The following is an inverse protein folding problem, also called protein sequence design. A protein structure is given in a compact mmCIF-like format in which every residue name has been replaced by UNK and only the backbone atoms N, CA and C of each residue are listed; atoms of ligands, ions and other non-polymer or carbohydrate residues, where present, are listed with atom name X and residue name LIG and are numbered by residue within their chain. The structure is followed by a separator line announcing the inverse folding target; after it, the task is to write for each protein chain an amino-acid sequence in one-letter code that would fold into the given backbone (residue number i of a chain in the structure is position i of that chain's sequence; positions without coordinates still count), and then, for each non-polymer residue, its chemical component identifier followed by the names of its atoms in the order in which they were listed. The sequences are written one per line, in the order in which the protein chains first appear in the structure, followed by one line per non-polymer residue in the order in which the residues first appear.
data_IF_519651375453
#
_entry.id   IF_519651375453
#
_cell.length_a   1.000
_cell.length_b   1.000
_cell.length_c   1.000
_cell.angle_alpha   90.00
_cell.angle_beta   90.00
_cell.angle_gamma   90.00
#
_symmetry.space_group_name_H-M   'P 1'
#
loop_
_entity.id
_entity.type
_entity.pdbx_description
1 polymer ?
#
# COMPACT_ATOMS: atom_id res chain seq x y z
N UNK A 1 -4.32 -16.72 -16.33
CA UNK A 1 -4.05 -18.50 -15.93
C UNK A 1 -4.68 -18.48 -14.90
N UNK A 2 -5.77 -20.02 -14.88
CA UNK A 2 -6.60 -20.73 -14.22
C UNK A 2 -5.46 -21.53 -12.90
N UNK A 3 -5.74 -21.15 -11.75
CA UNK A 3 -4.91 -21.33 -10.64
C UNK A 3 -6.17 -21.79 -9.23
N UNK A 4 -6.11 -22.89 -8.81
CA UNK A 4 -6.19 -23.08 -7.11
C UNK A 4 -5.82 -22.65 -6.21
N UNK A 5 -6.70 -21.74 -5.49
CA UNK A 5 -5.57 -21.38 -4.27
C UNK A 5 -5.30 -22.05 -3.05
N UNK A 6 -6.41 -22.90 -3.04
CA UNK A 6 -5.80 -23.85 -1.89
C UNK A 6 -6.29 -25.83 -2.64
N UNK A 7 -5.40 -25.88 -3.25
CA UNK A 7 -5.69 -27.28 -4.10
C UNK A 7 -5.90 -28.44 -3.04
N UNK A 8 -5.16 -28.22 -2.43
CA UNK A 8 -5.01 -29.66 -0.97
C UNK A 8 -6.53 -29.65 -0.46
N UNK A 9 -7.57 -28.93 -0.52
CA UNK A 9 -9.32 -28.97 -0.30
C UNK A 9 -9.51 -29.86 -1.00
N UNK A 10 -8.91 -30.63 -1.93
CA UNK A 10 -9.73 -31.49 -2.19
C UNK A 10 -9.67 -33.08 -1.91
N UNK A 11 -7.88 -33.05 -1.10
CA UNK A 11 -8.12 -34.36 -0.30
C UNK A 11 -9.50 -34.86 0.71
N UNK A 12 -10.28 -33.42 1.15
CA UNK A 12 -11.62 -33.83 1.80
C UNK A 12 -12.35 -34.06 0.99
N UNK A 13 -12.17 -34.51 -0.32
CA UNK A 13 -13.40 -35.57 -1.20
C UNK A 13 -14.10 -36.53 -0.58
N UNK A 14 -13.44 -37.32 -0.03
CA UNK A 14 -13.69 -38.75 0.65
C UNK A 14 -14.07 -38.31 1.63
N UNK A 15 -14.05 -37.68 2.88
CA UNK A 15 -14.38 -36.94 4.05
C UNK A 15 -16.14 -37.75 4.21
N UNK A 16 -17.01 -37.34 3.53
CA UNK A 16 -18.53 -37.87 3.72
C UNK A 16 -18.33 -39.43 3.81
N UNK A 17 -17.52 -40.22 3.13
CA UNK A 17 -18.09 -41.59 3.00
C UNK A 17 -16.78 -42.20 3.59
N UNK A 18 -15.71 -41.68 4.33
CA UNK A 18 -14.91 -42.03 5.71
C UNK A 18 -15.82 -41.89 7.00
N UNK A 19 -16.20 -40.40 6.83
CA UNK A 19 -17.44 -40.26 8.09
C UNK A 19 -18.53 -41.55 8.12
N UNK A 20 -19.24 -41.83 6.95
CA UNK A 20 -20.13 -42.46 6.91
C UNK A 20 -19.85 -44.34 7.37
N UNK A 21 -18.44 -44.58 7.27
CA UNK A 21 -17.96 -45.56 7.44
C UNK A 21 -17.65 -45.71 9.23
N UNK A 22 -17.25 -44.58 9.88
CA UNK A 22 -17.00 -44.65 10.83
C UNK A 22 -18.50 -44.54 11.82
N UNK A 23 -19.11 -43.63 11.74
CA UNK A 23 -20.27 -43.13 12.46
C UNK A 23 -21.62 -44.07 12.53
N UNK A 24 -22.08 -44.43 13.21
CA UNK A 24 -23.12 -45.35 13.18
C UNK A 24 -24.26 -44.75 12.70
N UNK A 25 -25.08 -45.83 11.78
CA UNK A 25 -26.06 -45.39 11.25
C UNK A 25 -27.43 -44.49 12.57
N UNK A 26 -27.56 -43.27 12.16
CA UNK A 26 -28.47 -42.70 13.09
C UNK A 26 -30.15 -43.22 13.08
N UNK A 27 -30.19 -43.62 14.08
CA UNK A 27 -31.86 -44.49 14.07
C UNK A 27 -32.47 -43.24 14.06
N UNK A 28 -33.24 -43.13 12.66
CA UNK A 28 -34.28 -41.71 12.97
C UNK A 28 -35.54 -42.18 14.05
N UNK A 29 -35.68 -41.91 14.94
CA UNK A 29 -36.53 -42.15 16.01
C UNK A 29 -37.56 -41.95 16.11
N UNK A 30 -38.58 -41.90 14.37
CA UNK A 30 -39.77 -41.75 14.42
C UNK A 30 -40.20 -42.96 15.47
N UNK A 31 -41.01 -42.56 16.32
CA UNK A 31 -42.03 -43.38 17.55
C UNK A 31 -42.90 -44.08 16.21
N UNK A 32 -42.26 -44.87 15.72
CA UNK A 32 -43.09 -45.95 14.92
C UNK A 32 -44.14 -46.25 16.01
N UNK A 33 -45.51 -45.88 15.70
CA UNK A 33 -46.64 -46.72 16.82
C UNK A 33 -47.10 -48.06 16.15
N UNK A 34 -46.75 -48.83 16.52
CA UNK A 34 -46.82 -50.23 16.12
C UNK A 34 -48.43 -50.75 16.53
N UNK A 35 -49.21 -50.20 15.72
CA UNK A 35 -50.40 -50.66 15.64
C UNK A 35 -50.55 -52.23 14.79
N UNK A 36 -51.25 -52.86 15.59
CA UNK A 36 -52.07 -53.83 15.05
C UNK A 36 -52.16 -54.56 14.08
N UNK A 37 -53.03 -52.88 13.26
CA UNK A 37 -53.98 -53.14 12.06
C UNK A 37 -53.34 -52.62 10.88
N UNK A 38 -51.59 -52.64 11.15
CA UNK A 38 -51.31 -51.94 10.01
C UNK A 38 -51.84 -52.69 8.49
N UNK A 39 -51.41 -53.61 8.28
CA UNK A 39 -51.99 -54.72 7.54
C UNK A 39 -52.86 -54.54 6.91
N UNK A 40 -53.94 -54.24 7.80
CA UNK A 40 -55.46 -53.63 6.77
C UNK A 40 -55.70 -52.27 6.51
N UNK A 41 -55.22 -51.56 7.49
CA UNK A 41 -54.94 -50.27 6.68
C UNK A 41 -54.24 -49.86 5.69
N UNK A 42 -53.08 -50.51 5.54
CA UNK A 42 -52.05 -50.74 4.24
C UNK A 42 -53.24 -51.32 2.98
N UNK A 43 -53.90 -52.59 3.33
CA UNK A 43 -54.71 -53.10 2.31
C UNK A 43 -55.95 -51.65 1.40
N UNK A 44 -56.67 -50.94 2.35
CA UNK A 44 -57.17 -49.87 2.36
C UNK A 44 -57.11 -48.70 1.91
N UNK A 45 -55.55 -48.22 2.41
CA UNK A 45 -55.07 -47.10 1.90
C UNK A 45 -54.27 -47.42 0.45
N UNK A 46 -54.20 -48.36 -0.31
CA UNK A 46 -54.26 -48.41 -1.31
C UNK A 46 -52.39 -47.57 -1.78
N UNK A 47 -51.51 -48.69 -1.45
CA UNK A 47 -49.70 -49.18 -1.52
C UNK A 47 -49.58 -47.05 -1.81
N UNK A 48 -49.50 -46.44 -0.77
CA UNK A 48 -48.85 -44.88 -1.06
C UNK A 48 -47.94 -45.15 -0.33
N UNK A 49 -47.00 -46.20 -0.37
CA UNK A 49 -45.71 -46.57 0.28
C UNK A 49 -45.17 -45.27 -0.62
N UNK A 50 -44.40 -44.31 0.34
CA UNK A 50 -43.69 -42.99 0.02
C UNK A 50 -42.73 -44.17 -0.76
N UNK A 51 -42.83 -43.29 -2.30
CA UNK A 51 -41.65 -43.66 -2.97
C UNK A 51 -40.52 -43.21 -2.84
N UNK A 52 -39.55 -43.45 -1.92
CA UNK A 52 -38.24 -43.48 -1.58
C UNK A 52 -37.25 -43.16 -2.26
N UNK A 53 -36.75 -42.58 -2.84
CA UNK A 53 -36.41 -42.08 -4.33
C UNK A 53 -35.14 -43.04 -4.09
N UNK A 54 -34.73 -44.07 -5.00
CA UNK A 54 -33.62 -44.85 -4.81
C UNK A 54 -32.58 -44.33 -3.95
N UNK A 55 -31.96 -44.88 -3.13
CA UNK A 55 -30.96 -44.57 -2.12
C UNK A 55 -30.06 -43.76 -3.26
N UNK A 56 -29.21 -44.52 -4.09
CA UNK A 56 -28.32 -44.05 -5.07
C UNK A 56 -28.75 -42.41 -5.67
N UNK A 57 -29.87 -42.26 -5.61
CA UNK A 57 -29.97 -40.53 -6.11
C UNK A 57 -30.05 -39.76 -5.47
N UNK A 58 -30.21 -39.81 -4.06
CA UNK A 58 -30.17 -39.33 -2.64
C UNK A 58 -28.39 -39.06 -2.70
N UNK A 59 -27.63 -40.03 -2.62
CA UNK A 59 -26.16 -40.22 -2.56
C UNK A 59 -25.17 -39.27 -4.20
N UNK A 60 -26.35 -39.08 -5.00
CA UNK A 60 -25.18 -38.33 -6.15
C UNK A 60 -25.84 -37.10 -5.89
N UNK A 61 -27.25 -36.97 -5.17
CA UNK A 61 -27.47 -35.51 -5.06
C UNK A 61 -26.75 -34.80 -3.41
N UNK A 62 -26.21 -35.69 -3.38
CA UNK A 62 -25.36 -34.98 -1.61
C UNK A 62 -23.66 -35.06 -2.44
N UNK A 63 -23.95 -36.08 -2.71
CA UNK A 63 -21.75 -35.92 -3.49
C UNK A 63 -21.90 -34.84 -4.72
N UNK A 64 -22.78 -34.26 -5.30
CA UNK A 64 -22.54 -32.69 -6.32
C UNK A 64 -22.74 -31.65 -5.36
N UNK A 65 -23.50 -31.43 -4.39
CA UNK A 65 -23.35 -30.45 -3.25
C UNK A 65 -22.03 -30.43 -2.41
N UNK A 66 -22.06 -31.13 -1.94
CA UNK A 66 -20.05 -31.53 -1.48
C UNK A 66 -18.98 -31.37 -2.38
N UNK A 67 -19.07 -31.72 -3.88
CA UNK A 67 -18.04 -31.54 -4.66
C UNK A 67 -17.97 -29.91 -5.04
N UNK A 68 -19.03 -29.17 -5.02
CA UNK A 68 -19.47 -27.88 -5.53
C UNK A 68 -19.10 -27.07 -4.04
N UNK A 69 -19.28 -27.38 -3.18
CA UNK A 69 -18.64 -26.66 -1.73
C UNK A 69 -16.72 -26.90 -1.58
N UNK A 70 -16.86 -28.07 -2.16
CA UNK A 70 -15.23 -28.06 -2.61
C UNK A 70 -14.50 -27.61 -3.35
N UNK A 71 -15.23 -26.90 -4.44
CA UNK A 71 -14.39 -26.45 -5.73
C UNK A 71 -14.23 -24.79 -5.09
N UNK A 72 -15.75 -24.78 -4.69
CA UNK A 72 -15.50 -23.48 -3.80
C UNK A 72 -14.89 -23.18 -2.78
N UNK A 73 -14.69 -23.61 -1.72
CA UNK A 73 -13.21 -23.94 -0.66
C UNK A 73 -11.95 -23.91 -1.75
N UNK A 74 -11.43 -24.61 -2.25
CA UNK A 74 -10.52 -24.63 -3.29
C UNK A 74 -10.34 -23.18 -3.88
N UNK A 75 -11.28 -22.09 -3.74
CA UNK A 75 -10.86 -21.16 -4.42
C UNK A 75 -10.53 -20.71 -5.64
N UNK A 76 -11.13 -21.24 -6.41
CA UNK A 76 -10.33 -20.96 -8.21
C UNK A 76 -10.66 -19.34 -8.36
N UNK A 77 -9.51 -19.04 -8.98
CA UNK A 77 -8.92 -17.74 -8.90
C UNK A 77 -8.09 -17.62 -10.56
N UNK A 78 -8.78 -16.37 -11.27
CA UNK A 78 -8.04 -16.47 -12.46
C UNK A 78 -6.56 -15.36 -12.14
N UNK A 79 -5.74 -15.96 -12.35
CA UNK A 79 -4.48 -15.20 -12.03
C UNK A 79 -4.09 -13.90 -13.23
N UNK A 80 -4.23 -12.82 -13.51
CA UNK A 80 -4.18 -12.10 -14.50
C UNK A 80 -2.26 -11.91 -14.57
N UNK A 81 -1.82 -10.89 -16.03
CA UNK A 81 -0.39 -10.56 -15.80
C UNK A 81 0.09 -10.18 -15.02
N UNK A 82 1.45 -10.32 -14.45
CA UNK A 82 1.89 -9.36 -13.39
C UNK A 82 2.45 -8.52 -14.30
N UNK A 83 1.45 -7.30 -13.29
CA UNK A 83 2.08 -5.71 -13.50
C UNK A 83 2.80 -5.71 -12.62
N UNK A 84 4.23 -5.11 -13.39
CA UNK A 84 5.21 -4.06 -12.48
C UNK A 84 4.36 -3.30 -11.43
N UNK A 85 4.35 -4.11 -10.22
CA UNK A 85 4.13 -2.67 -9.55
C UNK A 85 5.49 -1.92 -9.32
N UNK A 86 5.43 -0.58 -9.29
CA UNK A 86 6.61 0.42 -9.00
C UNK A 86 7.17 -0.39 -7.19
N UNK A 87 8.28 -1.34 -7.55
CA UNK A 87 8.89 -1.51 -6.14
C UNK A 87 8.94 -0.57 -5.58
N UNK A 88 9.19 -0.11 -3.80
CA UNK A 88 9.75 1.07 -3.53
C UNK A 88 10.99 1.22 -3.90
N UNK A 89 11.07 2.34 -4.61
CA UNK A 89 12.45 3.24 -5.20
C UNK A 89 13.14 3.35 -3.63
N UNK A 90 13.48 5.42 -3.89
CA UNK A 90 14.57 5.33 -2.38
C UNK A 90 13.35 6.26 -1.33
N UNK A 91 13.25 6.04 -0.29
CA UNK A 91 13.05 6.96 0.87
C UNK A 91 13.83 8.28 0.63
N UNK A 92 13.51 9.35 0.33
CA UNK A 92 14.09 10.50 -0.40
C UNK A 92 13.21 11.49 0.96
N UNK A 93 13.96 12.35 1.74
CA UNK A 93 13.45 13.04 2.66
C UNK A 93 14.45 14.60 2.45
N UNK A 94 13.47 15.17 1.80
CA UNK A 94 13.75 16.66 1.53
C UNK A 94 13.53 17.76 3.11
N UNK A 95 15.25 18.31 3.68
CA UNK A 95 14.49 19.01 4.56
C UNK A 95 15.21 19.88 3.86
N UNK A 96 14.37 21.28 3.68
CA UNK A 96 14.10 23.14 3.52
C UNK A 96 14.67 23.82 4.64
N UNK A 97 15.08 24.56 4.86
CA UNK A 97 15.49 25.80 5.25
C UNK A 97 14.65 26.85 5.01
N UNK A 98 13.72 27.32 5.78
CA UNK A 98 12.88 28.46 5.95
C UNK A 98 13.16 29.59 7.01
N UNK A 99 14.76 29.64 7.19
CA UNK A 99 15.17 30.49 7.96
C UNK A 99 14.97 31.98 7.49
N UNK A 100 15.05 32.48 8.54
CA UNK A 100 15.54 34.47 7.75
C UNK A 100 16.27 34.56 6.99
N UNK A 101 17.19 33.96 6.63
CA UNK A 101 18.10 34.34 5.68
C UNK A 101 17.63 33.56 3.76
N UNK A 102 16.82 32.99 4.01
CA UNK A 102 16.48 32.37 2.84
C UNK A 102 15.12 33.40 2.48
N UNK A 103 14.91 34.43 3.06
CA UNK A 103 14.07 35.75 2.32
C UNK A 103 15.32 36.35 1.50
N UNK A 104 16.24 36.21 1.29
CA UNK A 104 17.37 37.28 0.40
C UNK A 104 17.50 36.86 -0.67
N UNK A 105 16.99 37.83 -2.02
CA UNK A 105 16.58 38.13 -2.99
C UNK A 105 17.96 38.28 -3.94
N UNK A 106 19.02 37.40 -3.83
CA UNK A 106 20.08 36.98 -4.10
C UNK A 106 20.14 36.17 -5.34
N UNK A 107 19.07 35.53 -5.70
CA UNK A 107 19.26 34.71 -6.86
C UNK A 107 18.41 34.76 -8.02
N UNK A 108 18.97 34.83 -9.47
CA UNK A 108 18.15 34.67 -10.50
C UNK A 108 17.58 34.23 -10.81
N UNK A 109 16.50 33.70 -11.54
CA UNK A 109 16.07 33.32 -12.23
C UNK A 109 14.91 33.97 -13.17
N UNK A 110 15.90 33.54 -14.30
CA UNK A 110 15.71 34.08 -15.74
C UNK A 110 16.42 35.32 -15.78
N UNK A 111 14.75 36.49 -15.92
CA UNK A 111 15.50 38.38 -16.00
C UNK A 111 15.40 38.69 -14.65
N UNK A 112 14.17 37.41 -13.63
CA UNK A 112 13.91 38.18 -12.37
C UNK A 112 14.45 37.45 -10.91
N UNK A 113 15.29 38.66 -10.28
CA UNK A 113 15.46 38.85 -8.81
C UNK A 113 14.65 38.10 -7.70
N UNK A 114 14.62 36.78 -7.21
CA UNK A 114 13.84 36.00 -6.40
C UNK A 114 14.69 35.73 -5.13
N UNK A 115 14.08 35.41 -4.04
CA UNK A 115 14.21 34.65 -3.16
C UNK A 115 14.88 32.87 -3.28
N UNK A 116 15.73 32.76 -2.58
CA UNK A 116 16.85 31.62 -2.20
C UNK A 116 14.93 30.45 -1.65
N UNK A 117 14.27 30.47 -1.20
CA UNK A 117 12.89 29.77 -0.95
C UNK A 117 12.64 29.75 -1.88
N UNK A 118 12.07 30.73 -2.89
CA UNK A 118 11.01 30.80 -4.49
C UNK A 118 11.81 29.88 -5.37
N UNK A 119 13.56 29.99 -5.37
CA UNK A 119 14.41 29.75 -6.58
C UNK A 119 14.22 27.69 -6.02
N UNK A 120 14.04 27.28 -4.17
CA UNK A 120 14.26 26.16 -4.17
C UNK A 120 12.22 25.52 -4.87
N UNK A 121 12.19 26.52 -4.34
CA UNK A 121 10.22 26.24 -4.70
C UNK A 121 10.30 25.39 -5.79
N UNK A 122 11.13 26.36 -6.98
CA UNK A 122 10.47 26.47 -8.69
C UNK A 122 11.48 24.77 -9.08
N UNK A 123 12.90 24.34 -8.56
CA UNK A 123 13.62 23.63 -8.86
C UNK A 123 13.14 22.13 -8.33
N UNK A 124 12.91 22.09 -6.88
CA UNK A 124 12.89 21.14 -6.34
C UNK A 124 11.32 20.86 -6.73
N UNK A 125 10.11 21.72 -6.60
CA UNK A 125 9.18 21.15 -7.24
C UNK A 125 9.26 20.31 -8.15
N UNK A 126 9.81 20.25 -9.04
CA UNK A 126 9.94 19.48 -10.44
C UNK A 126 10.74 18.49 -10.40
N UNK A 127 12.18 18.17 -9.71
CA UNK A 127 12.76 17.35 -9.27
C UNK A 127 11.37 16.29 -8.47
N UNK A 128 10.81 16.97 -7.57
CA UNK A 128 9.78 16.10 -6.54
C UNK A 128 9.36 15.24 -7.78
N UNK A 129 8.76 16.19 -9.01
CA UNK A 129 7.48 15.39 -9.81
C UNK A 129 7.76 14.07 -10.58
N UNK A 130 9.06 14.43 -10.99
CA UNK A 130 10.03 13.41 -11.69
C UNK A 130 10.18 12.58 -10.70
N UNK A 131 10.46 12.10 -10.00
CA UNK A 131 10.73 11.23 -9.25
C UNK A 131 9.48 9.92 -8.74
N UNK A 132 9.64 9.21 -10.19
CA UNK A 132 8.91 7.75 -10.25
C UNK A 132 8.93 6.99 -9.71
N UNK A 133 8.60 6.68 -8.56
CA UNK A 133 8.54 5.08 -8.08
C UNK A 133 9.25 5.89 -6.65
N UNK A 134 10.01 6.74 -6.43
CA UNK A 134 10.66 6.80 -5.31
C UNK A 134 9.43 7.58 -3.88
N UNK A 135 9.58 7.71 -3.05
CA UNK A 135 8.68 8.02 -1.90
C UNK A 135 9.64 9.28 -1.28
N UNK A 136 8.46 10.31 -1.70
CA UNK A 136 9.26 11.66 -1.21
C UNK A 136 8.98 11.61 0.17
N UNK A 137 9.15 12.82 1.22
CA UNK A 137 8.53 13.44 2.30
C UNK A 137 9.57 14.40 2.34
N UNK A 138 9.26 16.11 2.95
CA UNK A 138 9.51 17.00 3.61
C UNK A 138 9.38 17.08 5.02
N UNK A 139 10.77 17.83 4.97
CA UNK A 139 10.41 18.36 6.56
C UNK A 139 10.49 19.95 6.40
N UNK A 140 10.62 20.77 6.91
CA UNK A 140 11.00 22.29 6.64
C UNK A 140 11.24 22.56 8.44
N UNK A 141 12.38 23.52 8.16
CA UNK A 141 13.51 23.71 9.54
C UNK A 141 13.64 24.82 9.54
N UNK A 142 14.12 25.80 10.88
CA UNK A 142 14.13 26.94 11.20
C UNK A 142 14.72 26.88 12.38
N UNK A 143 14.00 27.45 13.65
CA UNK A 143 14.56 27.44 15.06
C UNK A 143 14.45 25.56 15.74
N UNK A 144 13.19 25.67 15.10
CA UNK A 144 12.70 24.05 15.15
C UNK A 144 12.37 23.27 13.60
N UNK A 145 12.82 22.06 14.06
CA UNK A 145 12.47 21.27 12.21
C UNK A 145 11.04 20.38 12.88
N UNK A 146 9.92 21.12 11.62
CA UNK A 146 8.95 19.63 11.29
C UNK A 146 8.99 19.10 10.10
N UNK A 147 8.21 17.85 10.59
CA UNK A 147 7.74 16.83 9.48
C UNK A 147 6.69 17.34 8.53
N UNK A 148 6.65 17.85 7.41
CA UNK A 148 5.90 18.78 6.45
C UNK A 148 4.70 17.68 6.30
N UNK A 149 5.09 16.69 5.01
CA UNK A 149 4.73 15.83 4.71
C UNK A 149 5.82 14.24 4.96
N UNK A 150 4.96 13.31 5.46
CA UNK A 150 5.90 11.77 5.65
C UNK A 150 6.27 10.87 4.32
N UNK A 151 6.97 10.64 4.30
CA UNK A 151 7.46 9.66 3.30
C UNK A 151 6.70 9.08 2.23
N UNK A 152 6.02 9.58 1.39
CA UNK A 152 5.29 9.76 0.55
C UNK A 152 5.20 9.07 -1.15
N UNK A 153 4.24 8.43 -1.94
CA UNK A 153 4.63 8.19 -3.28
C UNK A 153 3.82 9.48 -3.89
N UNK A 154 2.63 10.17 -3.49
CA UNK A 154 2.01 10.81 -4.11
C UNK A 154 2.71 12.65 -3.45
N UNK A 155 3.74 12.58 -4.97
CA UNK A 155 4.55 14.06 -4.90
C UNK A 155 3.81 15.34 -5.21
N UNK A 156 2.95 14.79 -5.67
CA UNK A 156 2.12 16.25 -6.29
C UNK A 156 1.60 17.11 -4.50
N UNK A 157 0.61 16.34 -3.72
CA UNK A 157 0.59 16.66 -2.48
C UNK A 157 2.43 17.42 -1.97
N UNK A 158 3.25 16.35 -2.09
CA UNK A 158 4.36 17.08 -1.56
C UNK A 158 4.93 18.31 -2.27
N UNK A 159 4.91 18.41 -3.52
CA UNK A 159 5.12 19.79 -4.05
C UNK A 159 4.15 20.72 -3.79
N UNK A 160 3.00 20.56 -3.63
CA UNK A 160 2.15 21.72 -2.81
C UNK A 160 2.52 22.25 -1.74
N UNK A 161 2.95 21.14 -0.89
CA UNK A 161 3.34 21.59 0.37
C UNK A 161 4.58 22.17 0.22
N UNK A 162 5.77 21.74 -0.39
CA UNK A 162 6.92 22.97 -0.24
C UNK A 162 6.71 23.92 -1.14
N UNK A 163 5.52 24.36 -2.10
CA UNK A 163 5.08 25.41 -2.45
C UNK A 163 4.67 26.50 -1.66
N UNK A 164 3.60 26.00 -0.54
CA UNK A 164 2.83 26.47 0.54
C UNK A 164 4.06 26.73 1.74
N UNK A 165 5.66 26.18 1.50
CA UNK A 165 5.95 26.79 2.55
C UNK A 165 6.26 28.51 2.79
N UNK A 166 6.45 29.05 3.66
CA UNK A 166 6.49 30.38 3.82
C UNK A 166 7.56 30.70 4.72
N UNK A 167 8.41 31.71 4.51
CA UNK A 167 10.13 32.03 5.98
C UNK A 167 9.19 32.39 6.53
N UNK A 168 10.53 32.19 8.13
CA UNK A 168 9.88 32.34 9.78
C UNK A 168 8.97 30.91 10.33
N UNK A 169 7.79 30.39 9.35
CA UNK A 169 7.30 29.24 9.84
C UNK A 169 7.78 27.90 10.78
N UNK A 170 8.76 28.16 10.53
CA UNK A 170 9.53 27.32 11.50
C UNK A 170 10.95 27.87 12.38
N UNK A 171 10.98 28.99 12.49
CA UNK A 171 11.50 29.87 13.13
C UNK A 171 12.24 30.71 12.67
N UNK A 172 13.35 31.78 12.94
CA UNK A 172 14.13 32.62 12.41
C UNK A 172 15.38 31.94 12.50
N UNK A 173 16.23 31.14 13.13
CA UNK A 173 17.46 30.31 13.37
C UNK A 173 17.43 29.31 12.35
N UNK A 174 18.34 28.80 12.43
CA UNK A 174 18.64 27.74 11.29
C UNK A 174 19.34 26.65 12.56
N UNK A 175 18.62 25.59 12.53
CA UNK A 175 18.77 24.15 13.52
C UNK A 175 19.05 22.70 12.62
N UNK A 176 20.23 22.90 12.28
CA UNK A 176 20.71 21.97 10.83
C UNK A 176 20.40 20.23 11.27
N UNK A 177 20.90 20.19 13.23
CA UNK A 177 21.09 18.89 13.83
C UNK A 177 20.03 18.53 14.14
N UNK A 178 19.13 19.55 14.68
CA UNK A 178 17.51 18.90 15.02
C UNK A 178 16.95 18.66 13.48
N UNK A 179 17.08 19.17 12.21
CA UNK A 179 16.50 18.58 11.27
C UNK A 179 17.06 17.57 10.99
N UNK A 180 18.04 16.91 10.76
CA UNK A 180 18.54 16.01 10.75
C UNK A 180 19.05 14.50 11.55
N UNK A 181 18.49 14.89 12.68
CA UNK A 181 17.44 14.41 13.96
C UNK A 181 16.45 13.53 13.93
N UNK A 182 15.71 14.76 13.43
CA UNK A 182 14.04 14.05 12.53
C UNK A 182 13.93 13.42 11.50
N UNK A 183 15.28 13.82 10.42
CA UNK A 183 15.32 12.82 9.57
C UNK A 183 15.66 11.41 10.01
N UNK A 184 16.36 11.51 10.55
CA UNK A 184 17.07 10.18 11.01
C UNK A 184 15.95 9.29 12.08
N UNK A 185 15.30 9.86 12.56
CA UNK A 185 14.12 9.26 13.64
C UNK A 185 13.27 8.65 12.31
N UNK A 186 12.80 9.15 11.01
CA UNK A 186 11.92 8.80 10.11
C UNK A 186 12.66 7.49 9.48
N UNK A 187 13.94 8.59 8.82
CA UNK A 187 13.78 7.29 7.97
C UNK A 187 14.64 5.69 8.46
N UNK A 188 15.11 5.50 9.94
CA UNK A 188 15.64 4.32 10.47
C UNK A 188 14.68 3.54 9.86
N UNK A 189 13.08 3.47 9.92
CA UNK A 189 11.94 2.83 9.68
C UNK A 189 12.17 1.42 8.65
N UNK A 190 12.54 2.39 7.63
CA UNK A 190 13.02 1.94 6.23
C UNK A 190 13.73 1.05 5.97
N UNK A 191 14.52 0.44 5.11
CA UNK A 191 15.46 -0.28 4.19
C UNK A 191 16.38 0.68 4.38
N UNK A 192 17.81 -0.22 4.98
CA UNK A 192 19.00 0.65 4.84
C UNK A 192 19.60 1.26 3.52
N UNK A 193 19.72 0.29 2.21
CA UNK A 193 20.07 0.62 1.13
C UNK A 193 19.09 1.90 0.33
N UNK A 194 18.02 2.27 0.59
CA UNK A 194 16.93 3.43 0.37
C UNK A 194 17.03 4.96 1.19
N UNK A 195 17.61 4.94 2.48
CA UNK A 195 17.65 5.56 3.20
C UNK A 195 18.38 6.92 2.97
N UNK A 196 17.65 7.91 1.78
CA UNK A 196 18.12 9.42 1.58
C UNK A 196 17.86 10.63 2.40
N UNK A 197 18.53 11.65 2.70
CA UNK A 197 18.35 13.05 3.43
C UNK A 197 19.03 13.71 2.10
N UNK A 198 18.17 14.85 1.78
CA UNK A 198 18.45 15.73 1.00
C UNK A 198 18.43 17.18 1.61
N UNK A 199 19.67 17.85 2.46
CA UNK A 199 19.24 18.63 3.46
C UNK A 199 19.81 20.18 2.50
N UNK A 200 18.89 21.00 2.53
CA UNK A 200 18.96 22.47 1.59
C UNK A 200 18.93 23.24 2.52
N UNK A 201 19.97 24.31 2.95
CA UNK A 201 20.12 25.12 3.65
C UNK A 201 21.25 26.69 2.81
N UNK A 202 21.17 27.63 3.72
CA UNK A 202 21.82 28.86 2.95
C UNK A 202 22.70 29.58 3.78
N UNK A 203 22.92 28.67 5.11
CA UNK A 203 23.93 29.40 6.16
C UNK A 203 24.16 28.42 7.71
N UNK A 204 24.80 29.24 8.28
CA UNK A 204 25.54 28.11 9.55
C UNK A 204 24.54 28.26 10.49
N UNK A 205 24.73 26.81 11.28
CA UNK A 205 23.97 26.24 12.58
C UNK A 205 23.68 27.53 13.36
N UNK A 206 22.73 28.06 13.59
CA UNK A 206 22.63 29.16 14.68
C UNK A 206 22.05 28.76 15.87
N UNK A 207 20.98 27.72 15.83
CA UNK A 207 19.96 27.28 16.43
C UNK A 207 20.22 25.48 16.73
N UNK A 208 18.89 25.23 17.51
CA UNK A 208 18.87 23.87 17.81
C UNK A 208 19.23 23.48 19.09
N UNK A 209 19.21 22.09 19.41
CA UNK A 209 19.34 21.01 20.45
C UNK A 209 20.69 20.32 20.62
N UNK A 210 20.46 19.60 19.53
CA UNK A 210 21.58 18.93 18.58
C UNK A 210 22.63 19.43 17.52
N UNK A 211 23.65 19.23 18.16
CA UNK A 211 25.23 20.02 17.34
C UNK A 211 24.94 18.86 16.11
N UNK A 212 24.87 19.91 14.67
CA UNK A 212 25.55 18.98 13.23
C UNK A 212 26.08 17.54 12.98
N UNK A 213 27.34 18.02 13.85
CA UNK A 213 28.25 17.11 13.66
C UNK A 213 27.70 15.04 14.56
N UNK A 214 27.31 15.70 15.70
CA UNK A 214 26.61 14.41 16.28
C UNK A 214 25.53 13.98 15.68
N UNK A 215 25.02 14.53 15.46
CA UNK A 215 23.70 14.41 14.22
C UNK A 215 24.36 13.50 13.29
N UNK A 216 24.85 14.30 12.11
CA UNK A 216 25.58 13.22 11.24
C UNK A 216 26.24 11.96 11.21
N UNK A 217 26.71 12.14 12.67
CA UNK A 217 27.59 10.84 13.14
C UNK A 217 26.03 9.63 13.46
N UNK A 218 25.83 9.89 14.48
CA UNK A 218 23.76 8.97 14.34
C UNK A 218 23.28 8.82 13.16
N UNK A 219 23.53 9.89 11.83
CA UNK A 219 22.59 9.39 10.68
C UNK A 219 23.63 8.28 9.91
N UNK A 220 25.14 8.27 10.02
CA UNK A 220 25.90 7.30 9.47
C UNK A 220 25.89 6.11 10.37
N UNK A 221 25.76 6.21 11.76
CA UNK A 221 25.57 4.98 12.54
C UNK A 221 24.02 4.14 11.72
N UNK A 222 23.10 5.11 11.22
CA UNK A 222 21.79 4.73 11.05
C UNK A 222 21.55 4.16 9.35
N UNK A 223 22.95 4.68 8.78
CA UNK A 223 23.03 4.28 7.22
C UNK A 223 22.27 5.24 6.57
N UNK A 224 21.96 6.50 7.02
CA UNK A 224 21.39 7.51 6.11
C UNK A 224 21.96 7.99 5.48
N UNK A 225 22.34 7.73 4.38
CA UNK A 225 22.97 8.91 3.02
C UNK A 225 22.28 10.54 3.27
N UNK A 226 23.45 11.35 3.78
CA UNK A 226 23.12 12.82 3.20
C UNK A 226 23.70 13.69 2.47
N UNK A 227 22.64 13.92 1.27
CA UNK A 227 23.29 15.14 0.55
C UNK A 227 23.00 16.54 1.17
N UNK A 228 24.24 17.38 1.09
CA UNK A 228 23.83 18.53 1.42
C UNK A 228 24.11 19.60 0.71
N UNK A 229 23.21 20.63 0.33
CA UNK A 229 23.24 21.72 -0.55
C UNK A 229 23.12 23.06 -0.40
N UNK A 230 24.13 23.62 -0.55
CA UNK A 230 24.21 24.62 -0.09
C UNK A 230 24.17 25.59 -1.30
N UNK A 231 22.91 27.12 -0.87
CA UNK A 231 22.43 28.28 -1.25
C UNK A 231 22.14 29.59 -1.14
N UNK A 232 23.38 29.96 -2.23
CA UNK A 232 23.97 31.57 -1.82
C UNK A 232 24.77 32.00 -3.13
N UNK A 233 24.44 33.31 -3.10
CA UNK A 233 25.04 33.85 -4.34
C UNK A 233 26.38 34.33 -3.60
N UNK A 234 27.65 34.27 -5.09
CA UNK A 234 28.93 34.63 -5.00
C UNK A 234 28.94 36.20 -3.91
N UNK A 235 29.51 36.02 -3.04
CA UNK A 235 30.06 37.33 -2.40
C UNK A 235 30.44 38.43 -3.42
N UNK A 236 31.26 38.07 -4.48
CA UNK A 236 31.83 39.17 -5.43
C UNK A 236 30.96 39.45 -6.42
N UNK A 237 29.80 39.03 -6.52
CA UNK A 237 28.54 39.09 -7.31
C UNK A 237 27.45 40.45 -6.82
N UNK A 238 27.49 40.51 -5.75
CA UNK A 238 26.37 41.04 -4.94
C UNK A 238 27.12 42.67 -4.41
N UNK A 239 26.54 43.73 -5.55
CA UNK A 239 27.60 44.99 -5.55
C UNK A 239 27.50 45.65 -4.08
N UNK A 240 28.52 46.66 -4.26
CA UNK A 240 28.68 47.32 -2.91
C UNK A 240 28.71 47.02 -1.53
N UNK A 241 30.54 46.81 -0.85
CA UNK A 241 30.34 46.63 0.25
C UNK A 241 29.60 47.85 1.40
N UNK A 242 28.15 46.94 1.45
CA UNK A 242 27.31 47.82 2.14
C UNK A 242 28.11 48.73 3.64
N UNK A 243 27.43 49.87 3.44
CA UNK A 243 28.17 50.77 4.52
C UNK A 243 28.18 50.27 5.81
N UNK A 244 27.38 49.37 5.78
CA UNK A 244 27.35 48.62 7.78
C UNK A 244 27.88 46.98 7.56
N UNK A 245 28.84 46.59 7.00
CA UNK A 245 29.62 45.30 6.91
C UNK A 245 28.72 43.85 7.01
N UNK A 246 27.52 44.26 7.13
CA UNK A 246 26.67 42.37 6.60
C UNK A 246 27.09 42.19 4.96
N UNK A 247 27.63 41.12 5.30
CA UNK A 247 28.29 40.12 4.21
C UNK A 247 27.56 39.03 3.96
N UNK A 248 26.31 39.39 3.55
CA UNK A 248 25.32 37.80 3.52
C UNK A 248 26.09 36.70 3.10
N UNK A 249 27.07 36.26 2.50
CA UNK A 249 28.02 35.69 2.01
C UNK A 249 29.55 34.80 2.80
N UNK A 250 29.06 35.89 4.11
CA UNK A 250 30.16 35.22 5.28
C UNK A 250 29.44 34.56 5.99
N UNK A 251 28.45 33.87 6.71
CA UNK A 251 27.66 32.99 7.18
C UNK A 251 28.02 31.88 6.64
N UNK A 252 28.11 31.28 5.96
CA UNK A 252 28.69 30.29 5.56
C UNK A 252 29.32 29.23 5.80
N UNK A 253 28.80 28.12 6.52
CA UNK A 253 29.47 27.09 7.13
C UNK A 253 29.82 26.03 6.60
N UNK A 254 30.44 25.92 5.36
CA UNK A 254 30.74 25.50 3.90
C UNK A 254 31.79 23.71 4.85
N UNK A 255 32.60 23.90 5.66
CA UNK A 255 33.43 22.68 6.57
C UNK A 255 32.51 21.77 6.92
N UNK A 256 31.41 22.18 7.93
CA UNK A 256 30.05 21.59 8.64
C UNK A 256 29.67 21.04 7.58
N UNK A 257 28.56 21.48 6.14
CA UNK A 257 27.96 20.99 5.78
C UNK A 257 28.85 19.95 4.63
N UNK A 258 29.86 20.45 4.43
CA UNK A 258 31.11 18.90 3.65
C UNK A 258 30.75 18.10 4.82
N UNK A 259 31.18 18.53 5.81
CA UNK A 259 31.61 16.58 6.78
C UNK A 259 30.35 16.19 7.37
N UNK A 260 29.29 16.85 6.87
CA UNK A 260 28.04 16.20 7.73
C UNK A 260 27.65 15.30 6.29
N UNK A 261 28.04 15.62 5.22
CA UNK A 261 27.98 14.62 4.04
C UNK A 261 29.01 13.46 3.71
N UNK A 262 29.78 14.02 3.99
CA UNK A 262 31.32 12.95 3.61
C UNK A 262 30.82 12.20 5.02
N UNK A 263 30.86 12.34 6.17
CA UNK A 263 30.24 11.29 7.21
C UNK A 263 29.51 10.18 7.16
N UNK A 264 28.55 10.65 5.63
CA UNK A 264 27.66 9.95 5.71
C UNK A 264 27.44 9.03 4.20
N UNK A 265 28.22 9.60 3.84
CA UNK A 265 28.70 9.00 2.26
C UNK A 265 27.76 9.51 1.26
N UNK A 266 27.16 10.55 1.73
CA UNK A 266 26.82 11.76 0.54
C UNK A 266 28.00 12.96 -0.01
N UNK A 267 27.33 13.78 -0.83
CA UNK A 267 27.94 14.69 -1.19
C UNK A 267 27.53 16.30 -0.84
N UNK A 268 28.75 16.71 -0.79
CA UNK A 268 28.32 18.25 -1.02
C UNK A 268 27.88 19.24 -2.01
N UNK A 269 27.29 19.80 -2.08
CA UNK A 269 26.84 20.57 -3.01
C UNK A 269 26.90 21.99 -2.93
N UNK A 270 27.17 22.86 -4.16
CA UNK A 270 26.94 24.78 -3.98
C UNK A 270 26.31 24.29 -5.06
N UNK A 271 25.23 26.04 -4.59
CA UNK A 271 24.18 26.29 -5.87
C UNK A 271 24.34 27.75 -5.36
N UNK A 272 25.04 28.50 -6.61
CA UNK A 272 25.60 29.64 -6.67
C UNK A 272 24.20 30.70 -7.77
N UNK A 273 23.86 29.48 -8.38
CA UNK A 273 22.69 30.06 -9.43
C UNK A 273 21.75 28.58 -9.52
N UNK A 274 20.88 29.32 -10.54
CA UNK A 274 19.91 28.21 -10.70
C UNK A 274 20.14 27.14 -12.24
N UNK A 275 21.00 27.35 -12.58
CA UNK A 275 21.72 26.04 -13.63
C UNK A 275 22.49 25.63 -12.89
N UNK A 276 23.37 25.66 -11.95
CA UNK A 276 23.69 24.91 -11.26
C UNK A 276 23.30 24.10 -10.20
N UNK A 277 22.18 24.69 -9.44
CA UNK A 277 20.91 23.93 -8.73
C UNK A 277 20.29 22.72 -9.51
N UNK A 278 20.08 23.05 -10.86
CA UNK A 278 19.31 22.30 -12.13
C UNK A 278 20.49 21.01 -12.25
N UNK A 279 21.69 21.15 -12.16
CA UNK A 279 22.77 20.55 -12.80
C UNK A 279 23.08 19.66 -11.34
N UNK A 280 22.67 19.76 -10.07
CA UNK A 280 22.63 19.31 -8.79
C UNK A 280 21.82 17.98 -8.97
N UNK A 281 20.33 18.48 -9.14
CA UNK A 281 19.31 17.79 -8.92
C UNK A 281 19.63 16.69 -10.33
N UNK A 282 19.89 16.58 -11.44
CA UNK A 282 20.28 15.59 -12.16
C UNK A 282 21.69 14.91 -11.79
N UNK A 283 22.30 15.53 -10.96
CA UNK A 283 23.50 14.64 -10.45
C UNK A 283 22.66 13.48 -8.98
N UNK A 284 22.21 14.17 -7.94
CA UNK A 284 21.47 13.47 -7.26
C UNK A 284 20.63 12.30 -7.89
N UNK A 285 20.10 12.67 -9.31
CA UNK A 285 19.70 11.10 -10.40
C UNK A 285 20.02 10.58 -10.26
N UNK A 286 21.58 10.72 -10.36
CA UNK A 286 22.57 9.69 -11.27
C UNK A 286 23.18 9.06 -9.67
N UNK A 287 23.82 9.33 -8.78
CA UNK A 287 24.23 8.88 -7.48
C UNK A 287 23.72 8.12 -7.06
N UNK A 288 22.10 8.40 -7.47
CA UNK A 288 21.51 7.76 -6.71
C UNK A 288 19.71 6.38 -7.69
N UNK A 289 20.38 5.82 -8.44
CA UNK A 289 20.38 4.96 -9.33
C UNK A 289 18.69 4.53 -8.64
N UNK A 290 17.60 4.32 -9.16
CA UNK A 290 16.31 3.78 -8.64
C UNK A 290 16.48 2.22 -9.07
N UNK A 291 16.83 1.35 -7.87
CA UNK A 291 16.99 -0.32 -8.05
C UNK A 291 15.57 -0.68 -8.12
N UNK A 292 15.21 -0.59 -9.63
CA UNK A 292 13.77 -1.39 -9.80
C UNK A 292 13.86 -2.70 -9.20
N UNK A 293 13.74 -3.20 -7.67
CA UNK A 293 13.51 -4.40 -7.24
C UNK A 293 11.92 -4.55 -8.01
N UNK A 294 11.36 -5.09 -9.01
CA UNK A 294 9.71 -5.41 -9.51
C UNK A 294 9.63 -6.02 -9.22
N UNK A 295 8.84 -5.75 -8.07
CA UNK A 295 7.72 -6.54 -6.82
C UNK A 295 6.42 -7.40 -8.11
N UNK A 296 6.79 -7.99 -8.87
CA UNK A 296 5.60 -8.59 -9.64
C UNK A 296 3.84 -8.56 -8.79
N UNK A 297 2.82 -8.18 -8.75
CA UNK A 297 1.92 -8.00 -7.93
C UNK A 297 1.05 -8.80 -8.94
N UNK A 298 0.34 -10.23 -9.18
CA UNK A 298 -0.51 -10.51 -9.95
C UNK A 298 -1.73 -10.71 -9.71
N UNK A 299 -2.81 -9.58 -10.08
CA UNK A 299 -3.88 -9.36 -9.91
C UNK A 299 -4.62 -10.87 -9.96
N UNK A 300 -5.27 -10.81 -8.83
CA UNK A 300 -6.04 -12.38 -8.77
C UNK A 300 -7.73 -12.06 -8.64
N UNK A 301 -8.52 -12.53 -9.44
CA UNK A 301 -9.73 -12.29 -9.51
C UNK A 301 -10.46 -13.51 -8.83
N UNK A 302 -10.83 -13.99 -7.81
CA UNK A 302 -11.58 -14.74 -6.86
C UNK A 302 -13.06 -15.03 -7.53
N UNK A 303 -12.72 -16.53 -8.13
CA UNK A 303 -14.40 -17.33 -8.56
C UNK A 303 -14.72 -18.04 -7.50
N UNK A 304 -14.42 -18.04 -6.53
CA UNK A 304 -15.28 -19.06 -5.55
C UNK A 304 -16.80 -18.43 -5.63
N UNK A 305 -17.38 -17.34 -5.44
CA UNK A 305 -18.51 -17.15 -5.37
C UNK A 305 -19.36 -17.94 -6.19
N UNK A 306 -18.91 -18.44 -7.82
CA UNK A 306 -19.83 -19.01 -8.61
C UNK A 306 -20.46 -20.53 -8.35
N UNK A 307 -19.09 -21.45 -7.73
CA UNK A 307 -19.46 -22.90 -7.28
C UNK A 307 -20.15 -22.66 -6.04
N UNK A 308 -20.26 -21.29 -5.39
CA UNK A 308 -20.79 -21.29 -4.01
C UNK A 308 -22.52 -20.95 -3.96
N UNK A 309 -22.66 -20.05 -5.13
CA UNK A 309 -23.64 -19.51 -5.77
C UNK A 309 -24.62 -20.78 -6.35
N UNK A 310 -23.88 -21.76 -6.96
CA UNK A 310 -24.80 -23.06 -7.63
C UNK A 310 -25.04 -24.13 -6.36
N UNK A 311 -23.81 -24.13 -5.38
CA UNK A 311 -24.00 -24.88 -4.28
C UNK A 311 -25.78 -24.97 -3.31
N UNK A 312 -25.34 -23.42 -3.44
CA UNK A 312 -26.78 -23.04 -2.62
C UNK A 312 -28.34 -23.05 -3.26
N UNK A 313 -27.79 -22.78 -4.58
CA UNK A 313 -28.88 -22.69 -5.40
C UNK A 313 -29.74 -23.93 -5.96
N UNK A 314 -28.66 -25.16 -5.78
CA UNK A 314 -28.86 -26.69 -5.49
C UNK A 314 -29.67 -27.10 -4.25
N UNK A 315 -28.74 -26.90 -3.39
CA UNK A 315 -29.71 -26.47 -1.86
C UNK A 315 -31.21 -26.12 -1.86
N UNK A 316 -31.56 -25.09 -2.07
CA UNK A 316 -32.87 -24.21 -2.39
C UNK A 316 -33.45 -25.07 -3.13
N UNK A 317 -33.18 -25.60 -4.55
CA UNK A 317 -33.96 -26.34 -5.39
C UNK A 317 -34.39 -27.48 -4.52
N UNK A 318 -33.59 -28.32 -3.83
CA UNK A 318 -33.67 -29.67 -3.33
C UNK A 318 -34.63 -29.82 -2.20
N UNK A 319 -34.25 -28.88 -1.47
CA UNK A 319 -35.37 -28.02 -0.64
C UNK A 319 -36.86 -28.36 -1.20
N UNK A 320 -37.15 -27.40 -1.69
CA UNK A 320 -38.60 -26.70 -2.65
C UNK A 320 -38.98 -27.99 -3.20
N UNK A 321 -37.40 -29.20 -3.56
CA UNK A 321 -38.76 -30.35 -4.53
C UNK A 321 -39.05 -31.07 -3.40
N UNK A 322 -38.40 -31.25 -1.93
CA UNK A 322 -38.74 -32.16 -1.01
C UNK A 322 -40.54 -31.51 -0.26
N UNK A 323 -40.28 -30.01 -0.30
CA UNK A 323 -41.43 -29.49 0.47
C UNK A 323 -42.75 -29.14 -0.48
N UNK A 324 -42.47 -29.58 -1.91
CA UNK A 324 -43.77 -29.18 -3.19
C UNK A 324 -44.75 -30.63 -2.79
N UNK A 325 -46.05 -29.96 -2.45
CA UNK A 325 -47.52 -30.78 -2.33
C UNK A 325 -47.10 -31.68 -3.34
N UNK A 326 -47.52 -32.89 -3.13
CA UNK A 326 -47.66 -33.89 -4.92
C UNK A 326 -49.03 -33.86 -4.65
N UNK A 327 -49.90 -32.61 -4.67
CA UNK A 327 -51.42 -33.11 -4.38
C UNK A 327 -52.07 -32.96 -5.96
N UNK A 328 -51.39 -33.13 -7.02
CA UNK A 328 -52.11 -33.08 -8.56
C UNK A 328 -51.77 -34.18 -9.58
N UNK A 329 -52.18 -35.40 -9.20
CA UNK A 329 -52.37 -36.18 -10.02
C UNK A 329 -53.51 -37.33 -9.61
N UNK A 330 -54.26 -36.63 -9.84
CA UNK A 330 -55.64 -37.32 -9.99
C UNK A 330 -55.77 -37.93 -11.35
N UNK A 331 -55.36 -39.15 -11.63
CA UNK A 331 -55.54 -39.84 -12.59
C UNK A 331 -58.13 -39.66 -12.82
N UNK A 332 -58.20 -39.65 -13.75
CA UNK A 332 -59.34 -39.88 -14.19
C UNK A 332 -59.73 -41.07 -14.14
N UNK A 333 -60.94 -41.21 -13.30
CA UNK A 333 -61.83 -42.63 -13.07
C UNK A 333 -62.33 -43.03 -13.86
N UNK A 334 -61.92 -43.79 -14.37
CA UNK A 334 -62.37 -44.77 -15.63
C UNK A 334 -63.88 -45.32 -14.91
N UNK A 335 -64.69 -44.16 -15.92
CA UNK A 335 -66.19 -45.22 -15.13
C UNK A 335 -66.87 -46.29 -15.97
N UNK A 336 -66.54 -47.72 -15.09
CA UNK A 336 -67.27 -48.64 -15.51
C UNK A 336 -68.57 -48.47 -15.80
N UNK A 337 -69.10 -48.27 -16.67
CA UNK A 337 -70.77 -48.57 -16.99
C UNK A 337 -71.16 -50.07 -17.01
N UNK A 338 -71.82 -49.99 -15.59
CA UNK A 338 -73.12 -50.91 -15.83
C UNK A 338 -74.02 -50.70 -16.43
N UNK A 339 -74.60 -51.43 -17.25
CA UNK A 339 -75.51 -51.48 -18.09
C UNK A 339 -76.52 -53.13 -17.87
N UNK A 340 -77.70 -52.95 -17.85
CA UNK A 340 -78.76 -53.71 -17.21
C UNK A 340 -78.61 -55.11 -17.26
#
# INVERSE_FOLDING_TARGET
MFEFAWPWVFAFAPLPWLLRLVLPAADSGEAALKVSFLDELESLAGRRARARLPAWRQQVRFALLWFLLLLAAARPQWVGEPLPLPASGRDLLLAVDVSGSMDYRDMRWQDDEISRLELIKKLFGDFIEDRRGDRVGLILFGSQAYLQAPLTFDRHTVRVWLDEAQIGIAGKNTAIGDAIGLAVKRLRQRPAESRVLVLITDGANTGGQIAPQIAAQLAAEQQVKIYTIDIGADPQQGGVPGLFGFNPGLDLDEPTLRGIAESTGGEYFRARSSAELESISATLDRLEPVAQQTTRARPALALYSWPLAAALGLSVLLVALELWPRENRTWPRRRSGRQP
#
